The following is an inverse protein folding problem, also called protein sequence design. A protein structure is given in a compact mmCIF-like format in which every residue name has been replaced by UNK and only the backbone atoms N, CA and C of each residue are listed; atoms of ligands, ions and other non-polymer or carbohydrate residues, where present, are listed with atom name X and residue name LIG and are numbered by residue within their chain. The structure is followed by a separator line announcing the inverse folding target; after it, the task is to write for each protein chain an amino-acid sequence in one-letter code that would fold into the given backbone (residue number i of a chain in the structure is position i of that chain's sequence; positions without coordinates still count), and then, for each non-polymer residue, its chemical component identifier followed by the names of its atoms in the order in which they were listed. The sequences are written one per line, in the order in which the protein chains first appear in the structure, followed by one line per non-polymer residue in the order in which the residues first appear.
data_IF_214792892022
#
_entry.id   IF_214792892022
#
_cell.length_a   1.000
_cell.length_b   1.000
_cell.length_c   1.000
_cell.angle_alpha   90.00
_cell.angle_beta   90.00
_cell.angle_gamma   90.00
#
_symmetry.space_group_name_H-M   'P 1'
#
loop_
_entity.id
_entity.type
_entity.pdbx_description
1 polymer ?
#
# COMPACT_ATOMS: atom_id res chain seq x y z
N UNK A 1 0.12 -6.01 8.38
CA UNK A 1 1.38 -6.77 7.95
C UNK A 1 1.64 -8.41 8.61
N UNK A 2 1.07 -8.88 9.87
CA UNK A 2 0.55 -10.03 10.30
C UNK A 2 0.11 -11.07 9.26
N UNK A 3 -1.06 -10.65 8.21
CA UNK A 3 -1.09 -11.81 7.11
C UNK A 3 -0.73 -11.93 6.34
N UNK A 4 0.44 -11.46 6.00
CA UNK A 4 1.40 -11.78 4.74
C UNK A 4 2.70 -11.69 5.38
N UNK A 5 2.69 -12.11 6.96
CA UNK A 5 4.50 -12.46 7.82
C UNK A 5 5.33 -11.47 7.62
N UNK A 6 4.82 -10.04 7.60
CA UNK A 6 5.66 -8.66 7.61
C UNK A 6 5.59 -8.48 9.27
N UNK A 7 6.58 -7.30 9.54
CA UNK A 7 6.71 -7.10 10.97
C UNK A 7 6.12 -6.02 11.10
N UNK A 8 5.38 -5.15 11.79
CA UNK A 8 4.81 -3.70 11.61
C UNK A 8 5.88 -3.26 12.65
N UNK A 9 6.87 -2.47 12.04
CA UNK A 9 7.96 -1.86 13.02
C UNK A 9 6.78 -1.30 13.85
N UNK A 10 5.50 -0.42 13.61
CA UNK A 10 5.09 0.59 14.75
C UNK A 10 4.13 -0.39 15.83
N UNK A 11 4.45 -1.90 15.78
CA UNK A 11 3.85 -2.67 16.59
C UNK A 11 3.66 -2.08 18.04
N UNK A 12 4.34 -1.73 18.69
CA UNK A 12 4.60 -1.62 20.33
C UNK A 12 3.80 0.03 20.53
N UNK A 13 3.48 0.58 19.63
CA UNK A 13 2.69 1.76 19.63
C UNK A 13 1.34 1.34 20.32
N UNK A 14 1.07 1.64 21.68
CA UNK A 14 -0.21 1.38 22.07
C UNK A 14 -2.11 1.46 21.80
N UNK A 15 -1.77 2.23 20.52
CA UNK A 15 -3.01 2.61 19.88
C UNK A 15 -3.44 2.13 18.57
N UNK A 16 -4.87 1.53 18.53
CA UNK A 16 -5.25 1.30 17.40
C UNK A 16 -5.48 1.90 16.36
N UNK A 17 -5.63 3.30 16.20
CA UNK A 17 -5.69 4.23 15.56
C UNK A 17 -4.23 5.11 15.02
N UNK A 18 -4.47 5.88 14.10
CA UNK A 18 -3.74 6.69 13.79
C UNK A 18 -2.81 7.63 14.63
N UNK A 19 -1.59 7.40 14.84
CA UNK A 19 -0.63 7.89 15.96
C UNK A 19 0.38 8.76 14.80
N UNK A 20 0.38 10.00 15.53
CA UNK A 20 1.33 10.76 14.69
C UNK A 20 2.58 10.25 15.87
N UNK A 21 3.91 9.94 14.78
CA UNK A 21 5.14 9.62 14.86
C UNK A 21 5.88 11.24 14.84
N UNK A 22 6.93 11.38 15.41
CA UNK A 22 7.77 11.96 14.52
C UNK A 22 9.17 11.84 13.72
N UNK A 23 9.66 12.11 13.35
CA UNK A 23 10.81 12.02 12.16
C UNK A 23 11.87 10.82 12.97
N UNK A 24 12.87 11.36 13.84
CA UNK A 24 13.44 10.72 14.50
C UNK A 24 12.88 9.07 14.94
N UNK A 25 11.67 8.94 15.43
CA UNK A 25 11.17 7.66 15.63
C UNK A 25 10.81 6.65 14.36
N UNK A 26 10.61 7.85 13.41
CA UNK A 26 11.04 6.95 11.63
C UNK A 26 12.17 6.31 11.29
N UNK A 27 13.08 7.16 11.63
CA UNK A 27 14.90 7.22 11.08
C UNK A 27 15.14 6.04 12.30
N UNK A 28 14.91 5.71 13.51
CA UNK A 28 14.72 4.45 14.58
C UNK A 28 14.49 3.05 13.88
N UNK A 29 13.33 3.20 13.45
CA UNK A 29 12.40 1.96 12.82
C UNK A 29 13.02 1.83 11.42
N UNK A 30 14.03 2.98 11.09
CA UNK A 30 14.03 2.55 9.66
C UNK A 30 13.31 1.32 8.70
N UNK A 31 12.08 1.51 8.61
CA UNK A 31 11.33 0.57 7.69
C UNK A 31 11.40 0.55 6.36
N UNK A 32 11.99 -1.06 5.95
CA UNK A 32 12.30 -1.41 4.70
C UNK A 32 11.05 -1.18 3.22
N UNK A 33 9.99 -0.72 4.01
CA UNK A 33 9.15 -1.17 2.84
C UNK A 33 7.91 0.03 4.12
N UNK A 34 7.68 0.66 3.20
CA UNK A 34 6.16 1.57 3.63
C UNK A 34 4.88 1.69 2.52
N UNK A 35 3.83 1.46 3.35
CA UNK A 35 2.37 1.88 2.11
C UNK A 35 1.92 3.34 2.56
N UNK A 36 1.49 3.92 2.18
CA UNK A 36 0.59 4.89 1.82
C UNK A 36 -0.92 4.81 2.11
N UNK A 37 -1.30 5.50 2.37
CA UNK A 37 -3.07 4.84 2.60
C UNK A 37 -3.77 5.99 1.30
N UNK A 38 -5.18 5.19 1.20
CA UNK A 38 -5.98 6.39 0.25
C UNK A 38 -6.85 7.60 1.63
N UNK A 39 -6.25 7.64 2.91
CA UNK A 39 -6.88 8.95 3.32
C UNK A 39 -5.62 9.97 2.93
N UNK A 40 -4.99 9.91 2.29
CA UNK A 40 -3.96 11.42 2.19
C UNK A 40 -3.74 11.55 0.41
N UNK A 41 -3.37 12.81 0.00
CA UNK A 41 -3.27 13.38 -1.49
C UNK A 41 -1.49 12.73 -1.85
N UNK A 42 -0.72 12.65 -0.87
CA UNK A 42 0.95 12.27 -1.03
C UNK A 42 0.57 10.20 -1.39
N UNK A 43 1.54 10.39 -2.08
CA UNK A 43 1.96 9.36 -3.35
C UNK A 43 4.00 8.94 -2.75
N UNK A 44 4.04 7.94 -3.17
CA UNK A 44 5.31 7.53 -3.02
C UNK A 44 6.39 8.63 -3.42
N UNK A 45 5.94 9.16 -5.18
CA UNK A 45 6.73 10.22 -5.55
C UNK A 45 7.14 11.32 -4.06
N UNK A 46 5.78 11.78 -3.47
CA UNK A 46 6.49 12.48 -2.63
C UNK A 46 7.47 12.46 -1.60
N UNK A 47 7.43 11.21 -1.04
CA UNK A 47 8.32 10.57 -0.38
C UNK A 47 9.98 10.59 -0.88
N UNK A 48 10.39 10.38 -2.33
CA UNK A 48 10.92 9.88 -3.13
C UNK A 48 11.78 11.75 -3.34
N UNK A 49 10.86 12.55 -3.57
CA UNK A 49 11.19 14.21 -3.42
C UNK A 49 11.38 14.92 -2.10
N UNK A 50 11.28 14.10 -1.35
CA UNK A 50 11.28 15.36 -0.24
C UNK A 50 9.90 16.28 0.29
N UNK A 51 8.86 16.35 -0.45
CA UNK A 51 7.82 16.97 -0.54
C UNK A 51 6.64 17.12 0.55
N UNK A 52 6.90 15.75 1.60
CA UNK A 52 5.90 15.41 2.66
C UNK A 52 6.40 16.09 3.82
N UNK A 53 5.43 17.39 3.76
CA UNK A 53 6.30 18.52 5.00
C UNK A 53 7.97 19.07 4.90
N UNK A 54 8.26 19.10 6.22
CA UNK A 54 9.36 19.89 6.05
C UNK A 54 10.71 18.43 6.44
N UNK A 55 10.07 17.38 6.20
CA UNK A 55 10.96 16.18 6.33
C UNK A 55 12.18 15.78 5.76
N UNK A 56 12.98 15.38 5.71
CA UNK A 56 14.14 14.40 5.24
C UNK A 56 13.53 12.68 4.96
N UNK A 57 13.25 12.24 3.51
CA UNK A 57 12.95 10.56 3.94
C UNK A 57 14.13 10.25 3.24
N UNK A 58 15.13 10.90 2.52
CA UNK A 58 15.94 10.40 1.95
C UNK A 58 16.84 9.26 2.58
N UNK A 59 16.48 9.47 3.74
CA UNK A 59 17.71 8.54 4.61
C UNK A 59 16.77 7.58 5.07
N UNK A 60 16.02 6.90 4.96
CA UNK A 60 14.99 5.93 5.04
C UNK A 60 15.25 4.31 3.74
N UNK A 61 15.10 3.35 4.66
CA UNK A 61 15.41 2.35 3.39
C UNK A 61 14.44 2.46 2.49
N UNK A 62 13.49 2.00 2.83
CA UNK A 62 12.58 1.84 1.95
C UNK A 62 11.95 3.15 0.83
N UNK A 63 12.67 4.32 1.17
CA UNK A 63 12.98 5.48 0.20
C UNK A 63 13.67 5.30 -0.70
N UNK A 64 15.33 5.07 0.01
CA UNK A 64 16.23 4.60 -0.71
C UNK A 64 16.21 3.23 -2.04
N UNK A 65 15.48 2.63 -1.47
CA UNK A 65 15.47 0.84 -2.34
C UNK A 65 14.24 1.34 -3.26
N UNK A 66 13.23 2.69 -3.06
CA UNK A 66 12.24 2.41 -4.26
C UNK A 66 11.10 1.64 -3.45
N UNK A 67 10.74 1.46 -2.36
CA UNK A 67 9.99 0.55 -1.63
C UNK A 67 8.53 1.46 -0.92
N UNK A 68 8.21 2.26 -1.94
CA UNK A 68 6.95 2.96 -1.19
C UNK A 68 5.81 2.41 -1.86
N UNK A 69 4.49 2.16 -1.29
CA UNK A 69 3.79 1.80 -2.75
C UNK A 69 2.25 2.85 -1.69
N UNK A 70 1.54 3.21 -2.94
CA UNK A 70 0.00 3.73 -2.60
C UNK A 70 -0.74 2.38 -2.71
N UNK A 71 -1.42 2.78 -1.28
CA UNK A 71 -2.37 1.60 -1.34
C UNK A 71 -3.60 1.40 -2.56
N UNK A 72 -4.18 0.30 -2.76
CA UNK A 72 -4.66 -0.21 -3.96
C UNK A 72 -6.45 1.12 -3.25
N UNK A 73 -6.99 1.09 -4.72
CA UNK A 73 -8.47 1.65 -4.70
C UNK A 73 -9.10 0.52 -5.45
N UNK A 74 -9.67 -0.11 -4.74
CA UNK A 74 -10.58 -0.98 -5.60
C UNK A 74 -12.24 -0.42 -5.32
N UNK A 75 -12.96 -1.45 -4.74
CA UNK A 75 -14.35 -1.39 -3.95
C UNK A 75 -14.38 0.07 -2.98
N UNK A 76 -13.60 0.02 -3.12
CA UNK A 76 -13.06 1.14 -1.33
C UNK A 76 -11.79 1.41 -1.26
N UNK A 77 -11.27 2.01 -0.45
CA UNK A 77 -9.87 2.07 0.56
C UNK A 77 -9.45 0.85 0.60
N UNK A 78 -8.42 0.03 0.06
CA UNK A 78 -7.72 -0.76 0.84
C UNK A 78 -7.02 -0.90 1.71
N UNK A 79 -6.93 -0.07 2.20
CA UNK A 79 -6.07 0.32 3.65
C UNK A 79 -7.14 -0.19 5.03
N UNK A 80 -8.84 -0.12 4.52
CA UNK A 80 -9.73 -0.71 5.00
C UNK A 80 -10.21 -1.68 4.98
N UNK A 81 -10.41 -3.14 5.46
CA UNK A 81 -11.00 -4.50 5.27
C UNK A 81 -12.16 -4.14 4.29
N UNK A 82 -12.44 -4.72 3.26
CA UNK A 82 -13.94 -4.75 2.66
C UNK A 82 -13.52 -5.96 1.72
N UNK A 83 -14.90 -6.04 0.81
CA UNK A 83 -15.09 -7.43 0.07
C UNK A 83 -13.89 -7.63 -0.79
N UNK A 84 -12.83 -6.97 -1.75
CA UNK A 84 -11.79 -7.13 -1.96
C UNK A 84 -10.52 -6.75 -1.67
N UNK A 85 -10.70 -7.30 0.35
CA UNK A 85 -9.36 -7.32 0.74
C UNK A 85 -8.65 -8.43 0.24
N UNK A 86 -9.11 -9.76 -0.30
CA UNK A 86 -8.10 -11.37 -0.63
C UNK A 86 -7.09 -10.29 -1.35
N UNK A 87 -7.53 -9.95 -2.59
CA UNK A 87 -6.60 -9.30 -4.01
C UNK A 87 -5.71 -8.18 -3.27
N UNK A 88 -6.28 -7.73 -2.20
CA UNK A 88 -5.45 -6.52 -1.23
C UNK A 88 -4.42 -7.08 -0.98
N UNK A 89 -4.31 -8.11 -0.31
CA UNK A 89 -3.39 -9.19 0.70
C UNK A 89 -2.41 -9.68 -0.65
N UNK A 90 -2.92 -10.23 -1.40
CA UNK A 90 -2.21 -10.75 -2.60
C UNK A 90 -1.55 -9.93 -3.14
N UNK A 91 -1.92 -8.55 -3.10
CA UNK A 91 -1.28 -7.32 -4.09
C UNK A 91 0.05 -6.82 -3.42
N UNK A 92 -0.40 -6.92 -1.90
CA UNK A 92 0.99 -6.93 -0.35
C UNK A 92 1.72 -7.56 -0.28
N UNK A 93 1.47 -8.83 -0.04
CA UNK A 93 2.36 -10.16 -0.06
C UNK A 93 3.28 -10.02 -1.33
N UNK A 94 2.86 -9.79 -2.90
CA UNK A 94 3.45 -9.37 -3.58
C UNK A 94 4.55 -8.31 -3.96
N UNK A 95 4.35 -7.67 -3.09
CA UNK A 95 4.70 -5.85 -2.99
C UNK A 95 5.99 -6.28 -1.90
N UNK A 96 5.67 -7.04 -0.85
CA UNK A 96 6.72 -7.47 -0.14
C UNK A 96 7.16 -8.08 -0.28
N UNK A 97 7.03 -8.97 -1.01
CA UNK A 97 8.06 -10.41 -0.95
C UNK A 97 8.00 -10.90 -2.38
N UNK A 98 8.36 -10.16 -3.92
CA UNK A 98 8.21 -10.30 -5.00
C UNK A 98 8.49 -11.70 -5.93
N UNK A 99 9.76 -11.83 -5.46
CA UNK A 99 10.50 -13.16 -5.25
C UNK A 99 10.08 -14.43 -5.10
N UNK A 100 8.81 -14.22 -3.94
CA UNK A 100 7.63 -15.91 -3.53
C UNK A 100 6.60 -15.58 -4.73
N UNK A 101 6.42 -14.57 -5.07
CA UNK A 101 4.69 -14.44 -5.84
C UNK A 101 5.10 -13.51 -7.66
N UNK A 102 6.16 -14.18 -8.52
CA UNK A 102 6.71 -13.89 -9.82
C UNK A 102 6.17 -14.69 -10.47
N UNK A 103 5.82 -16.13 -10.04
CA UNK A 103 4.60 -16.53 -10.58
C UNK A 103 3.18 -16.15 -10.67
N UNK A 104 2.58 -15.16 -9.98
CA UNK A 104 1.41 -15.16 -9.99
C UNK A 104 1.29 -13.59 -10.63
N UNK A 105 -0.07 -13.83 -11.43
CA UNK A 105 -0.50 -12.80 -11.88
C UNK A 105 -1.95 -11.94 -11.54
N UNK A 106 -1.29 -10.60 -11.21
CA UNK A 106 -2.12 -9.81 -9.93
C UNK A 106 -3.39 -9.45 -10.61
N UNK A 107 -3.14 -9.24 -12.22
CA UNK A 107 -4.04 -8.55 -12.57
C UNK A 107 -4.80 -9.97 -13.30
N UNK A 108 -4.47 -10.99 -13.69
CA UNK A 108 -5.61 -12.19 -13.77
C UNK A 108 -6.26 -12.38 -12.81
N UNK A 109 -5.80 -12.85 -11.45
CA UNK A 109 -6.04 -12.96 -10.05
C UNK A 109 -7.62 -12.11 -9.85
N UNK A 110 -7.25 -10.87 -9.85
CA UNK A 110 -7.78 -9.75 -9.44
C UNK A 110 -9.56 -9.79 -10.40
N UNK A 111 -8.88 -10.27 -11.70
CA UNK A 111 -9.73 -9.83 -12.67
C UNK A 111 -11.13 -11.55 -12.43
N UNK A 112 -10.17 -12.65 -11.72
CA UNK A 112 -11.23 -13.87 -12.12
C UNK A 112 -11.92 -13.74 -10.27
N UNK A 113 -11.07 -13.03 -9.09
CA UNK A 113 -11.66 -12.91 -8.42
C UNK A 113 -13.57 -11.89 -8.02
N UNK A 114 -13.10 -10.52 -8.58
CA UNK A 114 -14.49 -10.00 -9.06
C UNK A 114 -15.35 -10.53 -10.16
N UNK A 115 -14.77 -11.17 -11.07
CA UNK A 115 -15.63 -12.13 -11.85
C UNK A 115 -16.68 -13.40 -10.54
N UNK A 116 -16.01 -13.98 -10.34
CA UNK A 116 -16.62 -15.02 -9.43
C UNK A 116 -17.12 -14.42 -8.55
N UNK A 117 -17.14 -13.66 -7.43
CA UNK A 117 -17.60 -13.29 -6.05
C UNK A 117 -18.82 -12.02 -6.69
N UNK A 118 -18.58 -11.45 -7.54
CA UNK A 118 -19.37 -9.87 -7.88
C UNK A 118 -19.72 -10.05 -8.77
N UNK A 119 -19.25 -11.18 -9.76
CA UNK A 119 -19.87 -11.01 -11.09
C UNK A 119 -19.77 -10.08 -12.46
N UNK A 120 -18.87 -9.15 -12.20
CA UNK A 120 -17.90 -7.87 -12.66
C UNK A 120 -16.93 -8.58 -13.39
N UNK A 121 -17.16 -8.63 -14.49
CA UNK A 121 -16.14 -8.88 -15.80
C UNK A 121 -15.14 -7.36 -16.05
N UNK A 122 -14.19 -7.54 -15.01
CA UNK A 122 -12.99 -6.11 -15.48
C UNK A 122 -12.21 -6.85 -16.28
N UNK A 123 -11.97 -4.97 -17.27
CA UNK A 123 -10.90 -5.32 -18.30
C UNK A 123 -9.23 -5.50 -17.85
N UNK A 124 -8.30 -5.65 -18.54
CA UNK A 124 -7.26 -5.45 -17.74
C UNK A 124 -7.10 -3.86 -17.01
N UNK A 125 -6.99 -2.75 -18.10
CA UNK A 125 -6.87 -2.09 -17.72
C UNK A 125 -7.67 -1.18 -16.21
N UNK A 126 -9.14 -1.56 -16.14
CA UNK A 126 -9.48 -1.68 -15.28
C UNK A 126 -9.26 -2.41 -13.51
N UNK A 127 -8.74 -3.03 -14.05
CA UNK A 127 -7.97 -4.05 -12.95
C UNK A 127 -6.29 -3.55 -12.17
N UNK A 128 -5.92 -3.12 -13.72
CA UNK A 128 -4.40 -2.46 -13.24
C UNK A 128 -4.54 -1.23 -12.52
N UNK A 129 -5.79 -0.15 -13.02
CA UNK A 129 -6.16 1.03 -12.11
C UNK A 129 -6.43 0.81 -10.71
N UNK A 130 -6.69 -0.05 -9.74
CA UNK A 130 -6.80 -0.86 -9.16
C UNK A 130 -5.58 -0.66 -7.70
N UNK A 131 -4.36 -1.45 -8.93
CA UNK A 131 -3.32 -1.30 -8.02
C UNK A 131 -2.06 0.23 -8.34
N UNK A 132 -2.51 1.22 -9.29
CA UNK A 132 -2.04 2.65 -9.46
C UNK A 132 -3.08 3.74 -9.28
N UNK A 133 -4.09 3.73 -8.38
CA UNK A 133 -4.69 4.67 -8.22
C UNK A 133 -3.96 5.78 -8.61
N UNK A 134 -4.49 7.33 -8.93
CA UNK A 134 -4.00 8.63 -8.66
C UNK A 134 -3.55 9.28 -7.12
N UNK A 135 -2.78 9.69 -6.87
CA UNK A 135 -2.02 10.42 -5.76
C UNK A 135 -3.35 10.62 -4.95
N UNK A 136 -4.42 11.74 -5.36
CA UNK A 136 -5.44 12.18 -5.09
C UNK A 136 -6.49 11.95 -4.87
N UNK A 137 -6.65 10.08 -5.22
CA UNK A 137 -7.90 9.21 -5.52
C UNK A 137 -8.17 8.94 -3.66
N UNK A 138 -9.44 8.80 -3.30
CA UNK A 138 -9.59 8.18 -1.85
C UNK A 138 -9.40 9.65 -1.00
N UNK A 139 -9.03 11.08 -1.52
CA UNK A 139 -9.17 11.99 -0.58
C UNK A 139 -10.09 12.88 -0.38
N UNK A 140 -10.80 12.80 -1.33
CA UNK A 140 -12.36 13.75 -1.38
C UNK A 140 -13.23 13.28 -0.37
N UNK A 141 -13.25 13.13 0.86
CA UNK A 141 -14.45 13.90 1.16
C UNK A 141 -14.19 14.28 2.82
#
# INVERSE_FOLDING_TARGET
ADAIGAVNVAQELEKDNSVAVNMEQVYAWNPSLIFVTNFTKFGPEDLYNNTVGTYDWSAVDAVKNHQVYKMPLGMYRSYTPGVDTPVTLLWLAKSAYPQLFNDIDLIAETKAYYQEVFGIALTDEQASAIFAPPAEAGTGF
#
